data_IF_058898535189
#
_entry.id   IF_058898535189
#
_cell.length_a   1.000
_cell.length_b   1.000
_cell.length_c   1.000
_cell.angle_alpha   90.00
_cell.angle_beta   90.00
_cell.angle_gamma   90.00
#
_symmetry.space_group_name_H-M   'P 1'
#
loop_
_entity.id
_entity.type
_entity.pdbx_description
1 polymer ?
#
# COMPACT_ATOMS: atom_id res chain seq x y z
N UNK A 1 1.01 -38.10 42.86
CA UNK A 1 -0.25 -36.99 42.22
C UNK A 1 -0.10 -35.68 42.10
N UNK A 2 0.57 -35.16 43.18
CA UNK A 2 1.09 -33.59 42.61
C UNK A 2 1.80 -32.90 41.66
N UNK A 3 3.07 -33.98 41.20
CA UNK A 3 4.27 -33.33 40.75
C UNK A 3 3.30 -33.38 38.88
N UNK A 4 2.75 -34.13 38.39
CA UNK A 4 1.93 -34.20 37.32
C UNK A 4 0.89 -32.71 36.90
N UNK A 5 -0.22 -32.22 37.97
CA UNK A 5 -0.50 -31.41 38.10
C UNK A 5 -0.14 -30.16 38.09
N UNK A 6 1.35 -30.18 38.72
CA UNK A 6 1.82 -28.68 38.53
C UNK A 6 2.78 -28.64 37.51
N UNK A 7 3.01 -29.78 36.62
CA UNK A 7 3.71 -29.60 35.42
C UNK A 7 2.52 -29.02 33.97
N UNK A 8 1.44 -29.68 34.49
CA UNK A 8 0.09 -29.55 33.90
C UNK A 8 -0.31 -27.89 34.14
N UNK A 9 -0.36 -27.41 35.09
CA UNK A 9 -0.50 -25.84 35.14
C UNK A 9 0.24 -25.03 34.55
N UNK A 10 1.58 -25.48 34.73
CA UNK A 10 2.88 -24.91 34.09
C UNK A 10 3.22 -24.24 32.84
N UNK A 11 2.31 -25.54 32.32
CA UNK A 11 2.34 -25.60 30.58
C UNK A 11 1.12 -24.90 30.07
N UNK A 12 -0.14 -24.79 31.10
CA UNK A 12 -1.26 -24.05 30.11
C UNK A 12 -0.54 -22.47 30.51
N UNK A 13 0.05 -21.88 31.88
CA UNK A 13 0.58 -21.08 32.02
C UNK A 13 1.37 -20.61 30.72
N UNK A 14 2.34 -20.88 30.31
CA UNK A 14 3.18 -21.09 28.95
C UNK A 14 2.27 -20.60 27.87
N UNK A 15 0.51 -21.60 27.86
CA UNK A 15 0.45 -21.25 26.54
C UNK A 15 -0.15 -20.03 26.63
N UNK A 16 -0.99 -19.34 27.60
CA UNK A 16 -1.61 -18.31 28.22
C UNK A 16 -0.76 -16.61 27.58
N UNK A 17 0.81 -16.91 28.10
CA UNK A 17 1.32 -16.47 27.76
C UNK A 17 1.99 -16.06 26.31
N UNK A 18 2.05 -17.05 25.52
CA UNK A 18 2.29 -16.94 24.33
C UNK A 18 1.14 -16.61 23.38
N UNK A 19 -0.19 -16.76 24.07
CA UNK A 19 -1.11 -16.47 23.17
C UNK A 19 -1.13 -14.49 23.46
N UNK A 20 -0.69 -14.02 24.55
CA UNK A 20 -0.98 -12.85 24.98
C UNK A 20 -0.23 -12.12 23.84
N UNK A 21 1.07 -12.78 23.76
CA UNK A 21 1.56 -12.29 22.50
C UNK A 21 2.31 -12.41 21.58
N UNK A 22 0.97 -13.13 20.90
CA UNK A 22 0.94 -13.60 19.57
C UNK A 22 0.16 -12.28 18.55
N UNK A 23 -0.77 -11.91 19.06
CA UNK A 23 -1.19 -11.15 17.81
C UNK A 23 -0.45 -9.46 17.76
N UNK A 24 0.66 -8.99 18.57
CA UNK A 24 1.56 -8.38 18.83
C UNK A 24 2.79 -8.58 17.53
N UNK A 25 2.70 -9.96 17.42
CA UNK A 25 3.73 -10.63 16.06
C UNK A 25 3.47 -10.95 14.90
N UNK A 26 2.30 -11.15 15.27
CA UNK A 26 1.04 -11.12 14.18
C UNK A 26 1.18 -9.76 13.27
N UNK A 27 1.02 -8.87 14.02
CA UNK A 27 0.74 -7.46 13.75
C UNK A 27 2.02 -6.99 13.27
N UNK A 28 3.38 -7.38 13.30
CA UNK A 28 4.26 -7.10 13.05
C UNK A 28 4.67 -7.46 11.79
N UNK A 29 4.30 -8.61 11.38
CA UNK A 29 4.41 -9.29 9.84
C UNK A 29 3.50 -9.19 9.14
N UNK A 30 2.21 -9.51 9.33
CA UNK A 30 0.79 -8.67 8.30
C UNK A 30 1.98 -6.78 8.04
N UNK A 31 2.30 -6.06 9.14
CA UNK A 31 2.49 -4.76 8.69
C UNK A 31 3.78 -4.53 7.82
N UNK A 32 4.77 -5.99 7.95
CA UNK A 32 5.88 -6.20 7.05
C UNK A 32 5.22 -6.32 5.40
N UNK A 33 4.54 -7.44 5.73
CA UNK A 33 4.07 -8.59 4.29
C UNK A 33 3.22 -6.63 3.71
N UNK A 34 2.70 -5.91 4.62
CA UNK A 34 1.58 -4.81 3.28
C UNK A 34 2.49 -3.86 2.69
N UNK A 35 3.85 -3.38 3.89
CA UNK A 35 5.11 -2.94 3.38
C UNK A 35 5.87 -3.15 2.31
N UNK A 36 6.00 -4.54 1.72
CA UNK A 36 6.69 -5.56 1.18
C UNK A 36 5.86 -5.32 -0.06
N UNK A 37 4.39 -5.67 -0.21
CA UNK A 37 3.86 -5.18 -1.15
C UNK A 37 4.01 -4.39 -1.82
N UNK A 38 3.81 -2.79 -1.40
CA UNK A 38 4.21 -1.66 -1.86
C UNK A 38 5.60 -1.65 -2.46
N UNK A 39 6.62 -2.21 -1.98
CA UNK A 39 8.01 -2.40 -2.44
C UNK A 39 7.63 -3.22 -3.91
N UNK A 40 7.81 -4.45 -3.60
CA UNK A 40 7.24 -5.19 -5.24
C UNK A 40 6.38 -4.55 -6.43
N UNK A 41 5.47 -3.90 -5.98
CA UNK A 41 4.28 -3.48 -6.66
C UNK A 41 3.81 -4.54 -7.18
N UNK A 42 3.36 -5.70 -6.28
CA UNK A 42 2.44 -6.64 -6.87
C UNK A 42 1.41 -6.96 -5.17
N UNK A 43 0.08 -7.64 -5.83
CA UNK A 43 -0.26 -8.03 -4.57
C UNK A 43 -0.22 -10.03 -4.89
N UNK A 44 -0.30 -10.15 -3.67
CA UNK A 44 -0.21 -11.99 -3.65
C UNK A 44 -1.88 -12.35 -2.94
N UNK A 45 -2.31 -13.24 -3.60
CA UNK A 45 -3.99 -13.73 -3.60
C UNK A 45 -2.91 -15.05 -3.79
N UNK A 46 -4.29 -15.42 -4.72
CA UNK A 46 -3.67 -17.17 -5.32
C UNK A 46 -2.70 -17.21 -6.22
N UNK A 47 -3.13 -16.10 -6.55
CA UNK A 47 -2.00 -15.66 -7.62
C UNK A 47 -1.18 -14.14 -7.45
N UNK A 48 0.36 -14.44 -8.19
CA UNK A 48 0.80 -12.78 -7.64
C UNK A 48 0.55 -12.27 -8.64
N UNK A 49 0.20 -11.07 -9.09
CA UNK A 49 -0.37 -10.08 -9.43
C UNK A 49 0.35 -8.26 -9.61
N UNK A 50 0.94 -8.08 -11.03
CA UNK A 50 1.73 -7.17 -10.49
C UNK A 50 0.64 -5.77 -10.30
N UNK A 51 0.96 -4.83 -9.51
CA UNK A 51 0.24 -3.18 -10.03
C UNK A 51 0.21 -3.06 -11.71
N UNK A 52 -0.95 -2.18 -12.06
CA UNK A 52 -0.97 -2.04 -13.28
C UNK A 52 0.08 -0.13 -13.17
N UNK A 53 0.90 -0.39 -14.33
CA UNK A 53 1.93 0.95 -14.37
C UNK A 53 1.01 2.34 -14.56
N UNK A 54 2.13 3.33 -13.93
CA UNK A 54 0.78 4.38 -14.13
C UNK A 54 1.02 5.00 -15.20
N UNK A 55 0.09 5.30 -15.62
CA UNK A 55 0.19 6.29 -17.04
C UNK A 55 0.39 7.59 -17.15
N UNK A 56 0.49 7.96 -16.07
CA UNK A 56 1.02 9.50 -16.21
C UNK A 56 1.07 10.48 -14.65
N UNK A 57 2.11 10.70 -14.24
CA UNK A 57 3.02 10.85 -14.91
C UNK A 57 4.27 9.67 -15.37
N UNK A 58 4.25 10.04 -16.42
CA UNK A 58 5.50 8.98 -17.46
C UNK A 58 6.93 8.59 -16.45
N UNK A 59 7.18 9.40 -15.65
CA UNK A 59 8.36 9.73 -14.83
C UNK A 59 8.45 7.62 -13.90
N UNK A 60 9.83 7.67 -13.95
CA UNK A 60 10.35 5.82 -13.60
C UNK A 60 10.26 5.97 -11.86
N UNK A 61 8.83 6.83 -11.41
CA UNK A 61 8.75 6.62 -10.18
C UNK A 61 7.62 5.07 -9.76
N UNK A 62 7.98 4.70 -8.98
CA UNK A 62 6.91 3.15 -8.42
C UNK A 62 5.67 3.92 -8.13
N UNK A 63 4.52 2.79 -8.36
CA UNK A 63 3.15 3.09 -8.78
C UNK A 63 2.95 3.46 -6.89
N UNK A 64 2.40 4.18 -6.22
CA UNK A 64 1.83 4.88 -4.93
C UNK A 64 2.65 5.23 -4.16
N UNK A 65 3.88 5.29 -4.78
CA UNK A 65 5.18 6.67 -4.26
C UNK A 65 5.78 7.58 -3.84
N UNK A 66 4.81 8.43 -4.99
CA UNK A 66 4.20 9.79 -4.93
C UNK A 66 5.78 10.86 -4.64
N UNK A 67 5.43 12.02 -5.01
CA UNK A 67 6.87 12.97 -4.65
C UNK A 67 7.87 12.65 -3.29
N UNK A 68 7.11 12.18 -2.46
CA UNK A 68 7.85 11.94 -0.74
C UNK A 68 8.61 10.62 -0.78
N UNK A 69 8.24 9.51 -1.61
CA UNK A 69 9.21 8.46 -1.71
C UNK A 69 7.99 7.73 -0.77
N UNK A 70 6.66 7.02 -0.99
CA UNK A 70 5.85 6.38 -0.37
C UNK A 70 5.35 6.92 0.83
N UNK A 71 4.48 8.02 0.66
CA UNK A 71 3.82 8.85 1.78
C UNK A 71 2.91 7.24 2.28
N UNK A 72 1.89 6.90 1.39
CA UNK A 72 1.12 5.50 1.82
C UNK A 72 1.49 4.70 2.32
N UNK A 73 2.95 3.94 1.65
CA UNK A 73 3.50 2.95 2.28
C UNK A 73 4.40 3.27 3.80
N UNK A 74 4.23 4.68 4.04
CA UNK A 74 4.97 4.93 5.37
C UNK A 74 4.03 5.40 6.15
N UNK A 75 2.84 5.47 6.00
CA UNK A 75 1.06 5.86 7.34
C UNK A 75 0.80 4.52 7.23
N UNK A 76 1.32 3.15 7.12
CA UNK A 76 0.84 1.85 7.15
C UNK A 76 1.01 1.50 8.72
N UNK A 77 0.84 1.57 9.79
CA UNK A 77 1.10 1.11 11.20
C UNK A 77 0.19 0.57 12.01
N UNK A 78 0.76 0.00 13.25
CA UNK A 78 -0.20 -1.16 13.88
C UNK A 78 -1.06 0.41 14.92
N UNK A 79 -2.64 0.78 14.46
CA UNK A 79 -3.32 1.51 15.17
C UNK A 79 -3.67 0.86 16.55
N UNK A 80 -3.75 -0.69 16.52
CA UNK A 80 -4.42 -1.11 18.12
C UNK A 80 -3.70 -2.33 18.40
N UNK A 81 -3.28 -2.68 19.38
CA UNK A 81 -2.84 -4.07 19.28
C UNK A 81 -3.48 -4.78 21.62
N UNK A 82 -4.22 -5.55 21.09
CA UNK A 82 -4.47 -6.23 22.08
C UNK A 82 -4.08 -7.32 22.49
N UNK A 83 -4.83 -8.64 23.67
CA UNK A 83 -4.34 -9.82 23.55
C UNK A 83 -5.00 -10.70 22.68
N UNK A 84 -6.58 -9.79 22.26
CA UNK A 84 -7.74 -10.35 21.09
C UNK A 84 -7.28 -10.26 20.19
N UNK A 85 -7.10 -9.06 19.60
CA UNK A 85 -7.07 -8.30 18.71
C UNK A 85 -5.79 -7.64 18.00
N UNK A 86 -5.45 -7.18 16.98
CA UNK A 86 -4.08 -6.53 16.22
C UNK A 86 -4.71 -5.50 14.76
N UNK A 87 -4.75 -4.37 14.93
CA UNK A 87 -5.04 -3.85 13.95
C UNK A 87 -3.99 -2.78 13.48
N UNK A 88 -4.21 -3.28 11.99
CA UNK A 88 -3.11 -2.01 11.16
C UNK A 88 -4.12 -1.56 9.82
N UNK A 89 -3.07 -0.13 9.96
CA UNK A 89 -4.34 0.73 8.79
C UNK A 89 -3.24 2.27 8.86
N UNK A 90 -4.17 3.02 8.08
CA UNK A 90 -3.55 4.49 7.52
C UNK A 90 -4.33 5.37 7.98
N UNK A 91 -3.80 6.34 8.46
CA UNK A 91 -4.63 7.74 8.55
C UNK A 91 -4.46 8.55 7.27
N UNK A 92 -4.14 7.96 5.94
CA UNK A 92 -4.59 8.68 4.34
C UNK A 92 -5.80 8.19 4.20
N UNK A 93 -6.53 9.65 4.16
CA UNK A 93 -8.26 9.83 3.41
C UNK A 93 -8.49 8.79 2.15
N UNK A 94 -7.36 9.08 1.05
CA UNK A 94 -6.77 8.37 -0.45
C UNK A 94 -6.89 6.62 0.55
N UNK A 95 -6.59 5.99 0.88
CA UNK A 95 -6.05 4.49 1.26
C UNK A 95 -7.36 3.82 0.83
N UNK A 96 -8.32 4.29 0.97
CA UNK A 96 -9.48 3.02 0.74
C UNK A 96 -9.63 3.00 -0.82
N UNK A 97 -9.75 4.46 -1.30
CA UNK A 97 -9.76 4.21 -3.12
C UNK A 97 -8.67 3.17 -3.92
N UNK A 98 -7.51 3.50 -2.98
CA UNK A 98 -6.82 2.42 -3.64
C UNK A 98 -6.67 0.98 -3.09
N UNK A 99 -6.91 0.64 -2.50
CA UNK A 99 -7.58 -1.06 -1.80
C UNK A 99 -9.14 -1.13 -2.70
N UNK A 100 -9.71 -0.50 -2.64
CA UNK A 100 -11.48 -0.98 -2.66
C UNK A 100 -11.66 -0.50 -4.58
N UNK A 101 -11.08 0.31 -4.82
CA UNK A 101 -11.48 1.50 -5.83
C UNK A 101 -12.79 2.43 -5.68
N UNK A 102 -12.72 3.56 -6.24
CA UNK A 102 -13.74 4.63 -6.17
C UNK A 102 -13.11 5.49 -7.46
N UNK A 103 -15.17 6.08 -7.57
CA UNK A 103 -15.17 6.69 -8.78
C UNK A 103 -14.98 8.26 -8.64
N UNK A 104 -13.59 8.82 -9.02
CA UNK A 104 -14.04 10.30 -8.92
C UNK A 104 -14.57 10.24 -9.78
N UNK A 105 -15.42 11.81 -9.78
CA UNK A 105 -15.87 12.38 -9.94
C UNK A 105 -14.82 13.61 -10.53
N UNK A 106 -15.08 13.97 -11.97
CA UNK A 106 -14.06 15.08 -12.76
C UNK A 106 -14.86 16.22 -12.53
N UNK A 107 -14.38 17.33 -11.66
CA UNK A 107 -14.22 18.70 -11.30
C UNK A 107 -13.29 19.20 -12.61
N UNK A 108 -13.76 20.73 -12.16
CA UNK A 108 -14.06 22.13 -13.18
C UNK A 108 -12.32 22.01 -13.10
N UNK A 109 -11.58 21.73 -12.10
CA UNK A 109 -10.24 22.21 -12.52
C UNK A 109 -9.53 20.97 -12.44
N UNK A 110 -10.11 19.58 -12.45
CA UNK A 110 -9.29 18.41 -13.01
C UNK A 110 -9.46 18.57 -14.83
N UNK A 111 -10.65 18.93 -15.08
CA UNK A 111 -10.91 19.37 -16.63
C UNK A 111 -9.95 20.17 -16.95
N UNK A 112 -9.84 21.79 -16.44
CA UNK A 112 -9.10 22.62 -16.80
C UNK A 112 -7.41 21.84 -17.04
N UNK A 113 -6.95 21.68 -16.49
CA UNK A 113 -5.62 20.50 -15.88
C UNK A 113 -5.42 19.21 -17.12
N UNK A 114 -6.58 18.51 -17.20
CA UNK A 114 -6.43 17.72 -18.18
C UNK A 114 -6.09 18.27 -19.58
N UNK A 115 -7.32 19.18 -19.74
CA UNK A 115 -7.19 20.09 -21.35
C UNK A 115 -5.97 20.49 -21.61
N UNK A 116 -5.04 21.49 -20.43
CA UNK A 116 -3.91 22.30 -20.72
C UNK A 116 -2.70 20.88 -20.60
N UNK A 117 -2.56 19.52 -20.06
CA UNK A 117 -1.43 18.89 -20.52
C UNK A 117 -1.98 18.28 -21.58
N UNK A 118 -3.13 17.67 -22.09
CA UNK A 118 -3.51 17.60 -23.90
C UNK A 118 -2.98 18.81 -24.78
N UNK A 119 -2.93 19.66 -24.64
CA UNK A 119 -2.59 21.07 -25.88
C UNK A 119 -0.94 20.54 -25.36
N UNK A 120 -0.33 20.60 -24.09
CA UNK A 120 1.03 20.79 -24.04
C UNK A 120 1.63 19.30 -24.87
N UNK A 121 0.76 18.43 -24.98
CA UNK A 121 1.45 17.15 -25.38
C UNK A 121 0.71 17.03 -27.11
N UNK A 122 0.14 17.79 -27.54
CA UNK A 122 -0.18 18.13 -28.91
C UNK A 122 0.95 19.23 -29.25
N UNK A 123 1.22 19.98 -29.04
CA UNK A 123 2.28 20.78 -29.31
C UNK A 123 3.70 20.34 -29.43
N UNK A 124 4.46 19.27 -28.22
CA UNK A 124 5.09 18.49 -28.45
C UNK A 124 5.55 17.48 -29.32
N UNK A 125 4.45 16.83 -30.10
CA UNK A 125 4.35 16.10 -30.69
C UNK A 125 4.78 16.93 -32.66
N UNK A 126 4.02 18.03 -32.08
CA UNK A 126 4.02 18.77 -33.97
C UNK A 126 5.47 19.16 -33.77
N UNK A 127 6.03 19.81 -32.55
CA UNK A 127 7.36 19.89 -33.03
C UNK A 127 8.50 18.54 -33.31
N UNK A 128 8.42 17.99 -32.43
CA UNK A 128 8.76 16.53 -32.51
C UNK A 128 8.72 15.93 -34.49
N UNK A 129 7.98 16.00 -34.88
CA UNK A 129 7.13 15.77 -36.10
C UNK A 129 8.39 16.89 -37.42
N UNK A 130 7.69 18.53 -37.02
CA UNK A 130 8.79 19.09 -37.55
C UNK A 130 10.27 19.08 -37.67
N UNK A 131 10.81 18.66 -36.33
CA UNK A 131 11.99 18.08 -36.27
C UNK A 131 12.29 17.01 -37.10
N UNK A 132 11.59 16.05 -37.45
CA UNK A 132 12.41 14.98 -38.12
C UNK A 132 11.92 15.13 -39.77
N UNK A 133 11.28 15.97 -40.00
CA UNK A 133 11.00 16.50 -41.60
C UNK A 133 12.16 17.16 -42.20
N UNK A 134 12.71 17.59 -41.55
CA UNK A 134 14.23 18.99 -41.78
C UNK A 134 15.43 18.22 -41.75
N UNK A 135 15.40 17.21 -41.73
CA UNK A 135 16.55 16.31 -41.76
C UNK A 135 16.70 15.40 -43.22
#
# INVERSE_FOLDING_TARGET
MAKGLKNYIRKLEAVQEVNKLYPKRAAVIALKFVKDRFRQENWIGDRTEPWKPRIFPQNRRNTLTGKGGGSLRRSYRITRSTPQLAVIGTDKVYAPAHNEGMRIPVTEKMRKLFWAKHIDAKERSQIKEAHLSCQ
#
